data_IF_300875642234
#
_entry.id   IF_300875642234
#
_cell.length_a   1.000
_cell.length_b   1.000
_cell.length_c   1.000
_cell.angle_alpha   90.00
_cell.angle_beta   90.00
_cell.angle_gamma   90.00
#
_symmetry.space_group_name_H-M   'P 1'
#
loop_
_entity.id
_entity.type
_entity.pdbx_description
1 polymer ?
#
# COMPACT_ATOMS: atom_id res chain seq x y z
N UNK A 1 -13.96 -3.80 -0.31
CA UNK A 1 -12.66 -3.64 -0.89
C UNK A 1 -12.61 -4.97 -1.44
N UNK A 2 -12.22 -6.07 -0.65
CA UNK A 2 -11.70 -7.51 -1.38
C UNK A 2 -12.68 -8.15 -2.09
N UNK A 3 -13.84 -8.03 -2.22
CA UNK A 3 -14.82 -8.39 -3.60
C UNK A 3 -14.39 -7.86 -4.86
N UNK A 4 -14.30 -6.65 -4.47
CA UNK A 4 -14.03 -5.49 -5.67
C UNK A 4 -13.23 -5.33 -6.43
N UNK A 5 -11.82 -6.00 -5.60
CA UNK A 5 -10.33 -6.08 -6.40
C UNK A 5 -10.57 -7.60 -6.89
N UNK A 6 -10.98 -8.57 -6.28
CA UNK A 6 -11.36 -9.85 -6.43
C UNK A 6 -12.15 -9.95 -8.11
N UNK A 7 -13.27 -9.26 -8.06
CA UNK A 7 -13.68 -8.97 -9.55
C UNK A 7 -12.91 -8.43 -10.39
N UNK A 8 -12.35 -7.16 -9.92
CA UNK A 8 -11.42 -6.35 -11.15
C UNK A 8 -10.30 -7.14 -11.92
N UNK A 9 -9.56 -8.08 -10.78
CA UNK A 9 -8.68 -8.88 -11.38
C UNK A 9 -8.67 -10.14 -12.17
N UNK A 10 -10.30 -10.67 -11.95
CA UNK A 10 -10.67 -11.70 -12.11
C UNK A 10 -9.73 -12.99 -11.36
N UNK A 11 -9.26 -12.91 -9.87
CA UNK A 11 -8.13 -13.47 -9.24
C UNK A 11 -8.06 -13.19 -8.29
N UNK A 12 -8.17 -14.53 -7.08
CA UNK A 12 -8.58 -14.38 -5.72
C UNK A 12 -6.65 -13.94 -4.89
N UNK A 13 -5.66 -13.89 -6.05
CA UNK A 13 -4.21 -13.93 -5.34
C UNK A 13 -3.61 -12.37 -5.53
N UNK A 14 -4.19 -11.76 -6.48
CA UNK A 14 -3.39 -10.25 -6.36
C UNK A 14 -4.67 -9.24 -5.17
N UNK A 15 -5.57 -9.55 -4.92
CA UNK A 15 -6.50 -8.78 -3.32
C UNK A 15 -5.95 -8.89 -2.56
N UNK A 16 -4.95 -10.36 -2.17
CA UNK A 16 -4.64 -11.12 -1.40
C UNK A 16 -3.67 -9.60 -0.56
N UNK A 17 -2.44 -9.87 -1.75
CA UNK A 17 -1.13 -9.40 -2.02
C UNK A 17 -1.29 -7.57 -1.76
N UNK A 18 -2.65 -7.29 -2.16
CA UNK A 18 -2.89 -5.70 -1.98
C UNK A 18 -3.37 -5.21 -0.73
N UNK A 19 -3.99 -6.22 0.25
CA UNK A 19 -4.41 -6.23 1.68
C UNK A 19 -3.22 -6.53 2.56
N UNK A 20 -2.06 -7.27 2.10
CA UNK A 20 -0.91 -7.18 2.77
C UNK A 20 -0.29 -6.11 3.10
N UNK A 21 -0.31 -4.61 2.60
CA UNK A 21 0.06 -3.35 2.48
C UNK A 21 -0.98 -2.85 3.81
N UNK A 22 -1.94 -3.02 4.50
CA UNK A 22 -2.64 -2.45 5.41
C UNK A 22 -1.60 -2.61 6.59
N UNK A 23 -1.62 -3.88 7.13
CA UNK A 23 -0.92 -3.79 8.70
C UNK A 23 0.21 -2.84 8.46
N UNK A 24 0.90 -2.69 7.30
CA UNK A 24 1.78 -1.57 7.09
C UNK A 24 1.38 -0.39 7.46
N UNK A 25 0.30 0.05 7.21
CA UNK A 25 -0.59 1.78 7.32
C UNK A 25 -0.86 2.12 8.61
N UNK A 26 -1.57 0.88 9.12
CA UNK A 26 -1.53 0.83 10.61
C UNK A 26 -0.52 0.74 11.60
N UNK A 27 0.46 0.21 11.38
CA UNK A 27 1.73 -0.06 11.97
C UNK A 27 2.40 1.60 12.08
N UNK A 28 2.09 1.91 10.67
CA UNK A 28 2.93 3.71 10.35
C UNK A 28 1.94 4.87 11.67
N UNK A 29 0.66 4.22 11.15
CA UNK A 29 0.02 5.19 12.15
C UNK A 29 -0.06 5.36 13.53
N UNK A 30 -0.48 3.51 14.49
CA UNK A 30 0.15 3.51 15.68
C UNK A 30 1.95 3.66 16.30
N UNK A 31 2.39 3.29 15.44
CA UNK A 31 3.92 4.23 15.76
C UNK A 31 4.15 5.80 15.79
N UNK A 32 3.54 6.70 14.97
CA UNK A 32 3.42 7.54 15.14
C UNK A 32 2.88 8.65 16.48
N UNK A 33 1.49 7.98 16.39
CA UNK A 33 0.89 8.52 17.72
C UNK A 33 1.54 7.92 19.12
N UNK A 34 2.39 6.92 18.69
CA UNK A 34 3.19 6.42 20.40
C UNK A 34 4.14 7.33 20.53
N UNK A 35 4.91 7.54 19.75
CA UNK A 35 5.84 8.52 19.62
C UNK A 35 5.83 10.21 20.42
N UNK A 36 4.45 10.58 19.72
CA UNK A 36 3.92 12.08 20.13
C UNK A 36 3.07 11.15 21.22
N UNK A 37 2.98 10.13 22.02
CA UNK A 37 2.52 10.38 23.37
C UNK A 37 0.87 10.90 23.27
N UNK A 38 0.53 10.35 21.74
CA UNK A 38 -0.79 10.66 21.77
C UNK A 38 -2.04 9.31 21.81
N UNK A 39 -3.00 9.57 22.09
CA UNK A 39 -3.77 8.39 22.57
C UNK A 39 -5.08 7.97 21.37
N UNK A 40 -5.39 6.63 21.20
CA UNK A 40 -5.80 5.94 19.57
C UNK A 40 -7.47 6.30 20.21
N UNK A 41 -7.55 7.48 20.15
CA UNK A 41 -9.09 7.79 19.46
C UNK A 41 -10.14 7.89 18.22
N UNK A 42 -11.28 7.83 17.97
CA UNK A 42 -11.99 7.82 17.38
C UNK A 42 -11.54 8.75 15.86
N UNK A 43 -10.83 10.31 16.34
CA UNK A 43 -9.93 11.51 15.23
C UNK A 43 -8.79 10.45 14.86
N UNK A 44 -7.90 9.51 15.44
CA UNK A 44 -6.66 8.87 15.28
C UNK A 44 -7.59 7.73 14.30
N UNK A 45 -8.92 7.20 14.41
CA UNK A 45 -9.10 5.77 13.91
C UNK A 45 -9.07 6.09 12.46
N UNK A 46 -9.96 7.52 12.40
CA UNK A 46 -10.56 7.60 10.66
C UNK A 46 -9.46 8.38 9.86
N UNK A 47 -8.41 8.80 10.94
CA UNK A 47 -7.12 8.91 9.96
C UNK A 47 -6.53 7.42 9.31
N UNK A 48 -6.15 6.47 9.93
CA UNK A 48 -6.18 5.38 9.93
C UNK A 48 -7.21 5.01 8.60
N UNK A 49 -8.28 4.87 8.66
CA UNK A 49 -9.20 4.44 7.82
C UNK A 49 -9.03 5.66 6.27
N UNK A 50 -8.74 6.51 6.71
CA UNK A 50 -8.47 7.15 5.12
C UNK A 50 -6.74 7.09 4.61
N UNK A 51 -5.75 6.42 5.70
CA UNK A 51 -4.33 6.29 5.46
C UNK A 51 -4.58 5.07 4.31
N UNK A 52 -5.96 3.74 4.77
CA UNK A 52 -6.21 2.35 4.07
C UNK A 52 -6.58 3.04 2.57
N UNK A 53 -7.25 4.05 2.44
CA UNK A 53 -7.62 4.86 1.26
C UNK A 53 -6.38 5.13 0.06
N UNK A 54 -4.96 5.71 1.04
CA UNK A 54 -4.04 6.39 -0.09
C UNK A 54 -2.84 5.64 0.02
N UNK A 55 -2.96 4.74 0.65
CA UNK A 55 -1.82 3.52 0.36
C UNK A 55 -2.33 2.56 -0.05
N UNK A 56 -3.35 2.11 -0.04
CA UNK A 56 -3.68 0.90 -1.31
C UNK A 56 -3.69 1.52 -2.47
N UNK A 57 -4.58 2.54 -3.01
CA UNK A 57 -4.26 3.04 -4.40
C UNK A 57 -2.66 2.97 -4.82
N UNK A 58 -1.56 2.97 -4.10
CA UNK A 58 -0.22 3.16 -4.38
C UNK A 58 -0.04 1.55 -4.44
N UNK A 59 -0.41 0.24 -3.75
CA UNK A 59 -0.14 -0.85 -4.29
C UNK A 59 -0.62 -1.29 -5.00
N UNK A 60 -2.00 -0.62 -5.36
CA UNK A 60 -3.08 -1.37 -6.62
C UNK A 60 -1.95 -0.95 -7.94
N UNK A 61 -1.76 0.43 -7.68
CA UNK A 61 -1.24 1.08 -9.30
C UNK A 61 0.08 0.27 -9.59
N UNK A 62 0.94 0.36 -8.71
CA UNK A 62 2.10 -1.29 -9.01
C UNK A 62 1.65 -2.33 -9.54
N UNK A 63 0.81 -3.22 -8.54
CA UNK A 63 0.69 -4.20 -9.29
C UNK A 63 0.10 -4.27 -10.59
N UNK A 64 -1.03 -3.34 -10.62
CA UNK A 64 -1.59 -3.24 -11.90
C UNK A 64 -0.17 -3.50 -13.33
N UNK A 65 0.62 -1.66 -12.86
CA UNK A 65 1.45 -1.86 -14.04
C UNK A 65 2.76 -3.12 -14.04
N UNK A 66 3.06 -3.73 -13.14
CA UNK A 66 3.82 -5.13 -13.67
C UNK A 66 2.68 -6.33 -13.71
N UNK A 67 1.47 -6.56 -13.75
CA UNK A 67 0.50 -7.10 -14.70
C UNK A 67 0.48 -6.54 -15.87
N UNK A 68 0.21 -5.74 -16.35
CA UNK A 68 0.21 -5.10 -17.59
C UNK A 68 1.39 -5.32 -18.73
N UNK A 69 2.63 -5.09 -17.79
CA UNK A 69 4.32 -5.57 -18.29
C UNK A 69 3.96 -7.03 -18.42
N UNK A 70 3.68 -7.69 -17.75
CA UNK A 70 3.09 -9.36 -17.93
C UNK A 70 2.92 -9.73 -19.57
N UNK A 71 1.48 -9.44 -19.23
CA UNK A 71 0.56 -9.25 -20.03
C UNK A 71 1.00 -8.69 -21.87
N UNK A 72 1.04 -7.59 -21.53
CA UNK A 72 1.32 -6.70 -22.51
C UNK A 72 2.36 -7.19 -23.36
N UNK A 73 3.36 -6.75 -22.40
CA UNK A 73 4.89 -7.09 -22.78
C UNK A 73 5.89 -8.58 -22.68
N UNK A 74 5.17 -9.52 -22.72
CA UNK A 74 5.47 -10.77 -22.14
C UNK A 74 6.71 -10.91 -21.22
N UNK A 75 6.86 -9.93 -20.16
CA UNK A 75 8.05 -9.53 -18.96
C UNK A 75 7.91 -10.59 -17.93
N UNK A 76 8.93 -10.93 -18.18
CA UNK A 76 9.48 -12.03 -16.62
C UNK A 76 8.80 -11.04 -15.19
N UNK A 77 8.33 -11.65 -13.93
CA UNK A 77 7.66 -11.16 -12.86
C UNK A 77 8.80 -10.27 -12.57
N UNK A 78 9.72 -10.69 -12.52
CA UNK A 78 11.13 -9.72 -12.25
C UNK A 78 11.29 -8.59 -12.90
N UNK A 79 11.25 -8.90 -14.54
CA UNK A 79 11.70 -7.78 -14.68
C UNK A 79 9.95 -6.51 -15.04
N UNK A 80 8.84 -7.00 -14.61
CA UNK A 80 7.78 -6.23 -14.87
C UNK A 80 7.66 -5.36 -13.48
N UNK A 81 7.52 -5.94 -12.72
CA UNK A 81 8.02 -5.50 -11.05
C UNK A 81 8.82 -4.65 -10.80
N UNK A 82 9.96 -4.88 -11.54
CA UNK A 82 11.14 -3.64 -11.29
C UNK A 82 10.90 -2.49 -12.83
N UNK A 83 10.04 -2.41 -13.37
CA UNK A 83 9.58 -1.50 -14.22
C UNK A 83 8.78 -0.84 -13.72
N UNK A 84 7.92 -1.09 -13.08
CA UNK A 84 6.71 -1.04 -12.40
C UNK A 84 7.52 -0.51 -11.10
N UNK A 85 8.27 -0.57 -10.60
CA UNK A 85 9.32 0.32 -9.10
C UNK A 85 9.63 1.63 -10.18
N UNK A 86 10.54 1.71 -11.34
CA UNK A 86 11.05 2.43 -11.94
C UNK A 86 10.04 3.46 -12.04
N UNK A 87 8.96 3.20 -13.30
CA UNK A 87 8.17 4.27 -13.28
C UNK A 87 7.21 4.88 -11.97
N UNK A 88 6.83 3.69 -11.67
CA UNK A 88 6.09 4.44 -10.55
C UNK A 88 6.56 5.30 -9.36
N UNK A 89 7.94 5.47 -8.87
CA UNK A 89 8.58 5.75 -7.72
C UNK A 89 8.15 7.36 -8.43
N UNK A 90 8.51 8.12 -8.82
CA UNK A 90 7.83 9.37 -9.52
C UNK A 90 6.43 9.60 -8.50
N UNK A 91 5.72 9.21 -9.30
CA UNK A 91 4.44 9.29 -8.97
C UNK A 91 3.79 8.87 -7.70
N UNK A 92 4.31 7.67 -7.12
CA UNK A 92 4.32 7.47 -5.70
C UNK A 92 4.61 8.65 -4.88
N UNK A 93 6.29 9.14 -4.83
CA UNK A 93 6.24 10.35 -4.26
C UNK A 93 5.72 11.63 -4.15
N UNK A 94 5.13 11.97 -5.54
CA UNK A 94 4.44 12.61 -5.32
C UNK A 94 3.15 12.49 -4.99
N UNK A 95 2.36 12.30 -4.81
CA UNK A 95 0.89 11.56 -3.82
C UNK A 95 1.21 11.39 -2.41
N UNK A 96 2.67 10.86 -1.77
CA UNK A 96 2.92 10.82 -0.72
C UNK A 96 3.17 12.41 -0.19
N UNK A 97 4.41 13.18 -0.75
CA UNK A 97 4.43 14.40 -0.24
C UNK A 97 3.43 15.47 -0.37
N UNK A 98 2.54 15.32 -1.32
CA UNK A 98 1.20 15.81 -1.17
C UNK A 98 0.10 15.72 -0.09
N UNK A 99 0.03 15.12 0.19
CA UNK A 99 -0.43 13.94 1.32
C UNK A 99 0.30 14.76 2.76
N UNK A 100 1.81 14.62 2.60
CA UNK A 100 2.19 15.13 3.78
C UNK A 100 2.23 16.65 3.73
N UNK A 101 2.36 17.46 2.76
CA UNK A 101 2.09 18.79 3.13
C UNK A 101 1.04 19.48 3.27
N UNK A 102 0.05 18.39 3.00
CA UNK A 102 -1.32 18.59 3.41
C UNK A 102 -1.70 18.63 4.90
N UNK A 103 -0.74 17.44 5.35
CA UNK A 103 -1.30 16.90 6.57
C UNK A 103 -0.51 17.60 7.80
N UNK A 104 0.51 18.26 7.24
CA UNK A 104 1.71 19.00 8.25
C UNK A 104 0.73 20.20 8.58
N UNK A 105 0.36 21.37 8.26
CA UNK A 105 -0.31 22.33 8.99
C UNK A 105 -1.57 21.70 10.08
N UNK A 106 -1.64 20.24 9.27
CA UNK A 106 -2.81 19.52 10.72
C UNK A 106 -2.43 19.10 11.85
N UNK A 107 -1.02 18.88 12.12
CA UNK A 107 0.21 18.34 12.92
C UNK A 107 0.55 19.64 13.48
N UNK A 108 0.83 20.83 13.04
CA UNK A 108 1.55 21.93 13.80
C UNK A 108 0.41 23.05 14.17
N UNK A 109 -0.75 23.12 13.84
CA UNK A 109 -1.31 23.83 14.27
C UNK A 109 -1.81 24.34 15.34
N UNK A 110 -1.72 25.17 16.29
CA UNK A 110 -1.75 25.18 17.34
C UNK A 110 -3.14 26.51 17.77
N UNK A 111 -4.30 25.68 17.67
CA UNK A 111 -5.69 26.75 17.76
C UNK A 111 -6.33 26.32 17.93
N UNK A 112 -8.38 26.52 17.70
CA UNK A 112 -9.35 26.38 18.46
C UNK A 112 -9.66 25.03 17.65
N UNK A 113 -10.28 23.93 17.92
CA UNK A 113 -10.25 22.39 17.41
C UNK A 113 -8.69 21.95 17.04
N UNK A 114 -7.84 22.71 17.52
CA UNK A 114 -6.35 21.41 16.94
C UNK A 114 -6.19 19.83 17.91
N UNK A 115 -7.32 19.53 18.74
CA UNK A 115 -7.47 18.94 19.73
C UNK A 115 -8.12 17.68 18.80
N UNK A 116 -9.23 18.35 17.37
CA UNK A 116 -9.49 17.35 16.61
C UNK A 116 -8.57 17.38 15.38
N UNK A 117 -7.54 18.21 14.99
CA UNK A 117 -6.45 18.07 14.03
C UNK A 117 -5.28 17.29 14.17
N UNK A 118 -4.99 17.56 15.60
CA UNK A 118 -3.48 17.32 15.98
C UNK A 118 -3.19 15.55 15.95
N UNK A 119 -4.11 14.87 16.52
CA UNK A 119 -4.16 13.71 16.44
C UNK A 119 -4.54 12.56 14.82
N UNK A 120 -5.34 13.17 13.76
CA UNK A 120 -5.30 13.31 12.55
C UNK A 120 -3.95 13.73 11.65
N UNK A 121 -3.68 14.73 11.71
CA UNK A 121 -2.65 14.99 11.03
C UNK A 121 -1.64 14.25 11.57
N UNK A 122 -1.09 14.15 12.88
CA UNK A 122 -0.20 12.95 13.38
C UNK A 122 0.25 11.64 12.63
N UNK A 123 -1.39 11.22 12.79
CA UNK A 123 -2.22 9.41 12.00
C UNK A 123 -1.16 9.62 10.90
N UNK A 124 -2.08 10.66 9.82
CA UNK A 124 -1.66 10.96 8.57
C UNK A 124 -0.02 10.61 8.18
N UNK A 125 0.73 11.73 9.13
CA UNK A 125 1.80 12.51 8.53
C UNK A 125 2.75 10.79 8.83
N UNK A 126 2.79 10.47 10.05
CA UNK A 126 3.60 9.21 10.31
C UNK A 126 2.82 8.32 9.91
N UNK A 127 1.97 7.87 9.24
CA UNK A 127 1.21 6.45 8.98
C UNK A 127 1.88 6.47 7.10
N UNK A 128 1.61 7.63 6.41
CA UNK A 128 1.90 8.11 5.08
C UNK A 128 3.63 7.70 4.79
N UNK A 129 4.63 8.32 5.91
CA UNK A 129 6.01 8.21 6.05
C UNK A 129 6.42 6.74 6.02
N UNK A 130 5.81 6.10 7.43
CA UNK A 130 6.40 4.75 7.36
C UNK A 130 5.90 3.68 6.15
N UNK A 131 4.30 3.71 6.20
CA UNK A 131 3.71 2.94 5.41
C UNK A 131 4.19 3.24 3.74
N UNK A 132 4.32 4.42 3.20
CA UNK A 132 5.15 4.26 1.75
C UNK A 132 6.37 3.97 1.90
N UNK A 133 7.26 3.80 2.74
CA UNK A 133 8.45 3.01 2.36
C UNK A 133 8.46 1.29 2.49
N UNK A 134 7.51 0.84 3.84
CA UNK A 134 7.25 -0.72 3.73
C UNK A 134 6.33 -0.93 2.38
N UNK A 135 5.75 -0.12 1.80
CA UNK A 135 4.53 -0.55 0.68
C UNK A 135 5.55 -0.46 -0.51
N UNK A 136 6.06 0.27 -0.83
CA UNK A 136 7.71 0.27 -1.76
C UNK A 136 8.50 -1.27 -1.49
N UNK A 137 9.05 -1.63 -0.80
CA UNK A 137 10.00 -2.60 -0.82
C UNK A 137 9.12 -3.66 -0.41
N UNK A 138 8.11 -3.59 0.61
CA UNK A 138 7.23 -5.49 0.86
C UNK A 138 6.18 -5.31 -0.73
N UNK A 139 5.75 -4.46 -1.16
CA UNK A 139 4.80 -4.73 -2.68
C UNK A 139 5.57 -5.65 -3.13
N UNK A 140 6.46 -5.16 -3.61
CA UNK A 140 7.35 -6.55 -4.40
C UNK A 140 7.84 -7.38 -4.37
N UNK A 141 8.11 -7.84 -2.95
CA UNK A 141 8.66 -8.64 -2.74
C UNK A 141 7.64 -10.10 -2.42
N UNK A 142 6.32 -8.82 -2.02
CA UNK A 142 5.24 -9.83 -1.79
C UNK A 142 4.92 -10.72 -2.99
N UNK A 143 4.87 -9.81 -4.05
CA UNK A 143 4.26 -10.42 -5.65
C UNK A 143 5.07 -10.93 -6.12
N UNK A 144 6.00 -11.23 -6.13
CA UNK A 144 7.49 -12.29 -6.35
C UNK A 144 7.07 -13.44 -5.66
N UNK A 145 7.08 -13.29 -3.98
CA UNK A 145 6.81 -14.75 -3.58
C UNK A 145 5.44 -15.11 -3.88
N UNK A 146 4.77 -14.53 -4.31
CA UNK A 146 3.15 -15.34 -4.69
C UNK A 146 3.35 -15.74 -6.19
N UNK A 147 4.17 -15.01 -7.11
CA UNK A 147 4.45 -15.42 -8.56
C UNK A 147 5.48 -16.88 -8.17
N UNK A 148 6.65 -16.56 -7.69
CA UNK A 148 7.07 -18.20 -7.36
C UNK A 148 6.00 -19.15 -6.95
N UNK A 149 5.14 -18.73 -6.13
CA UNK A 149 4.73 -19.89 -5.27
C UNK A 149 3.50 -20.76 -6.50
N UNK A 150 3.04 -19.73 -7.53
CA UNK A 150 1.65 -19.90 -8.82
C UNK A 150 2.78 -20.77 -9.54
N UNK A 151 4.25 -20.32 -10.10
CA UNK A 151 4.78 -20.85 -10.97
C UNK A 151 5.09 -22.59 -10.44
N UNK A 152 5.38 -22.65 -8.91
CA UNK A 152 5.91 -24.01 -8.31
C UNK A 152 4.69 -24.80 -8.04
N UNK A 153 3.17 -24.29 -8.23
CA UNK A 153 1.72 -25.26 -8.46
C UNK A 153 1.63 -25.17 -9.63
N UNK A 154 2.14 -24.81 -10.65
CA UNK A 154 2.07 -25.12 -12.26
C UNK A 154 2.58 -26.16 -12.46
N UNK A 155 3.99 -26.35 -11.58
CA UNK A 155 5.14 -27.36 -11.84
C UNK A 155 4.84 -28.36 -11.12
N UNK A 156 3.81 -28.62 -10.37
CA UNK A 156 3.38 -29.30 -9.26
C UNK A 156 2.39 -30.19 -10.00
N UNK A 157 1.74 -29.50 -10.91
CA UNK A 157 0.02 -30.00 -11.69
C UNK A 157 0.57 -30.93 -12.62
N UNK A 158 0.68 -32.97 -12.54
CA UNK A 158 1.03 -33.32 -13.68
C UNK A 158 0.49 -33.57 -14.62
N UNK A 159 1.02 -33.41 -15.50
CA UNK A 159 0.09 -33.49 -16.89
C UNK A 159 -1.02 -34.70 -16.82
N UNK A 160 -1.97 -34.10 -17.22
CA UNK A 160 -2.82 -35.27 -17.21
C UNK A 160 -3.00 -36.22 -17.97
N UNK A 161 -2.56 -37.39 -18.15
CA UNK A 161 -2.96 -39.10 -19.20
C UNK A 161 -4.12 -38.56 -20.26
N UNK A 162 -3.42 -38.35 -21.30
CA UNK A 162 -4.38 -38.15 -22.51
C UNK A 162 -5.21 -39.62 -22.78
#
# INVERSE_FOLDING_TARGET
MYIVLGVLYESTIHPITILSTLPSAGLGALLALMALRLELDIIAVIGIILLIGIVKKNAIMMIDFALDAQRHQGLTPHAAIRQACEQRLRPILMTTLAALLGALPMMLGTGVGSELRHPLGVTMVGGLLLSQLLTLFTTPVIYLGFEDLKRRRAERRPAAPA
#
